data_IF_233725160216
#
_entry.id   IF_233725160216
#
_cell.length_a   1.000
_cell.length_b   1.000
_cell.length_c   1.000
_cell.angle_alpha   90.00
_cell.angle_beta   90.00
_cell.angle_gamma   90.00
#
_symmetry.space_group_name_H-M   'P 1'
#
loop_
_entity.id
_entity.type
_entity.pdbx_description
1 polymer ?
#
# COMPACT_ATOMS: atom_id res chain seq x y z
N UNK A 1 -7.81 24.52 6.18
CA UNK A 1 -8.83 23.13 6.05
C UNK A 1 -8.63 23.48 4.77
N UNK A 2 -8.42 21.60 3.79
CA UNK A 2 -7.80 21.51 2.36
C UNK A 2 -9.58 22.31 2.18
N UNK A 3 -9.09 23.24 0.83
CA UNK A 3 -10.51 23.47 -0.21
C UNK A 3 -11.10 22.53 -0.40
N UNK A 4 -12.27 22.72 -0.86
CA UNK A 4 -12.76 21.23 -1.27
C UNK A 4 -12.43 20.96 -2.56
N UNK A 5 -12.38 19.90 -3.08
CA UNK A 5 -11.78 20.05 -4.51
C UNK A 5 -13.12 19.84 -5.39
N UNK A 6 -12.72 20.96 -6.31
CA UNK A 6 -13.86 20.71 -7.52
C UNK A 6 -13.67 20.13 -9.00
N UNK A 7 -14.46 19.66 -9.58
CA UNK A 7 -14.16 18.79 -10.42
C UNK A 7 -13.16 19.92 -11.79
N UNK A 8 -13.69 21.25 -11.80
CA UNK A 8 -12.89 22.35 -12.93
C UNK A 8 -11.42 22.33 -12.23
N UNK A 9 -11.12 22.14 -10.97
CA UNK A 9 -9.72 22.30 -9.98
C UNK A 9 -8.84 21.25 -10.49
N UNK A 10 -9.18 20.42 -10.62
CA UNK A 10 -9.11 18.66 -10.65
C UNK A 10 -8.73 18.39 -12.28
N UNK A 11 -9.53 18.97 -13.23
CA UNK A 11 -8.99 18.50 -14.64
C UNK A 11 -7.76 19.50 -15.17
N UNK A 12 -8.38 20.83 -14.75
CA UNK A 12 -7.08 22.10 -14.66
C UNK A 12 -5.94 21.60 -14.23
N UNK A 13 -5.17 20.79 -13.20
CA UNK A 13 -4.61 20.15 -12.45
C UNK A 13 -4.01 19.44 -13.39
N UNK A 14 -4.38 18.67 -14.22
CA UNK A 14 -3.90 17.14 -15.15
C UNK A 14 -3.69 18.40 -16.53
N UNK A 15 -4.20 19.20 -17.03
CA UNK A 15 -4.51 19.75 -18.54
C UNK A 15 -2.87 20.79 -18.61
N UNK A 16 -3.29 22.00 -17.52
CA UNK A 16 -2.30 23.00 -17.40
C UNK A 16 -0.94 23.04 -17.38
N UNK A 17 0.08 23.99 -18.31
CA UNK A 17 1.23 23.52 -18.74
C UNK A 17 1.89 22.40 -19.43
N UNK A 18 2.84 21.32 -19.11
CA UNK A 18 2.59 20.27 -19.82
C UNK A 18 1.82 19.13 -19.02
N UNK A 19 0.99 18.67 -19.89
CA UNK A 19 -0.23 17.62 -19.44
C UNK A 19 0.47 16.02 -18.50
N UNK A 20 -0.23 15.83 -17.95
CA UNK A 20 0.15 14.65 -17.30
C UNK A 20 1.38 15.06 -15.43
N UNK A 21 1.51 13.82 -15.06
CA UNK A 21 2.11 14.44 -14.23
C UNK A 21 3.61 13.64 -14.08
N UNK A 22 4.28 13.43 -14.98
CA UNK A 22 5.82 12.44 -15.18
C UNK A 22 6.25 12.67 -16.48
N UNK A 23 7.60 13.06 -16.20
CA UNK A 23 8.55 13.01 -17.36
C UNK A 23 9.70 12.21 -17.19
N UNK A 24 10.39 12.29 -18.60
CA UNK A 24 11.75 11.61 -18.78
C UNK A 24 12.50 12.82 -18.91
N UNK A 25 13.36 12.66 -17.70
CA UNK A 25 14.89 13.37 -17.62
C UNK A 25 16.44 12.56 -18.44
N UNK A 26 17.16 13.30 -18.55
CA UNK A 26 18.46 12.93 -19.15
C UNK A 26 19.50 12.96 -17.70
N UNK A 27 19.79 11.93 -17.08
CA UNK A 27 20.67 11.86 -16.11
C UNK A 27 22.49 11.73 -16.26
N UNK A 28 22.26 11.61 -17.44
CA UNK A 28 24.28 11.92 -17.96
C UNK A 28 24.13 12.61 -19.29
N UNK A 29 25.80 13.54 -19.01
CA UNK A 29 25.95 14.77 -19.75
C UNK A 29 25.45 14.28 -21.44
N UNK A 30 25.39 15.08 -22.12
CA UNK A 30 24.78 14.80 -23.30
C UNK A 30 24.90 16.48 -24.28
N UNK A 31 26.10 17.19 -24.08
CA UNK A 31 26.43 18.80 -24.66
C UNK A 31 27.09 18.28 -25.95
N UNK A 32 28.29 17.48 -25.27
CA UNK A 32 29.82 17.48 -26.39
C UNK A 32 29.42 15.77 -27.53
N UNK A 33 29.95 15.88 -28.68
CA UNK A 33 29.77 14.04 -29.55
C UNK A 33 30.83 13.19 -28.63
N UNK A 34 31.34 13.44 -27.70
CA UNK A 34 32.46 12.49 -26.78
C UNK A 34 30.75 12.07 -25.64
N UNK A 35 30.18 12.90 -25.49
CA UNK A 35 29.42 12.55 -24.37
C UNK A 35 28.54 11.91 -25.21
N UNK A 36 27.78 11.71 -26.62
CA UNK A 36 26.81 11.07 -27.54
C UNK A 36 27.39 9.93 -27.89
N UNK A 37 29.09 10.05 -27.95
CA UNK A 37 29.65 8.81 -28.41
C UNK A 37 29.80 7.66 -27.16
N UNK A 38 29.51 8.20 -26.02
CA UNK A 38 29.36 7.45 -24.72
C UNK A 38 28.06 6.47 -24.37
N UNK A 39 26.85 7.63 -24.55
CA UNK A 39 25.94 7.73 -24.37
C UNK A 39 25.02 6.40 -25.68
N UNK A 40 25.56 6.75 -26.56
CA UNK A 40 24.85 5.54 -28.11
C UNK A 40 26.05 4.85 -28.58
N UNK A 41 26.20 5.24 -29.53
CA UNK A 41 27.27 4.36 -30.49
C UNK A 41 28.35 5.07 -30.77
N UNK A 42 29.90 4.69 -29.89
CA UNK A 42 29.94 3.31 -29.92
C UNK A 42 30.00 2.67 -28.55
N UNK A 43 30.28 3.18 -27.51
CA UNK A 43 30.37 3.17 -26.15
C UNK A 43 29.22 2.63 -25.62
N UNK A 44 28.18 2.54 -25.94
CA UNK A 44 27.26 2.09 -25.31
C UNK A 44 27.09 0.07 -25.53
N UNK A 45 27.96 -0.25 -26.77
CA UNK A 45 28.49 -1.51 -26.61
C UNK A 45 28.93 -2.60 -25.31
N UNK A 46 30.08 -1.26 -24.55
CA UNK A 46 30.55 -1.93 -23.81
C UNK A 46 29.46 -2.43 -21.79
N UNK A 47 28.90 -1.50 -21.91
CA UNK A 47 27.69 -1.71 -20.95
C UNK A 47 26.94 -3.24 -21.53
N UNK A 48 26.41 -3.18 -22.72
CA UNK A 48 25.46 -4.27 -23.53
C UNK A 48 26.58 -5.64 -23.29
N UNK A 49 27.58 -5.71 -23.54
CA UNK A 49 28.49 -7.36 -23.18
C UNK A 49 28.36 -7.52 -21.77
N UNK A 50 28.68 -6.56 -20.46
CA UNK A 50 28.98 -6.65 -19.54
C UNK A 50 27.85 -7.01 -18.83
N UNK A 51 26.27 -6.55 -19.09
CA UNK A 51 25.42 -7.50 -19.20
C UNK A 51 25.02 -8.32 -19.70
N UNK A 52 24.86 -8.88 -20.55
CA UNK A 52 25.60 -10.53 -21.55
C UNK A 52 26.18 -11.15 -20.83
N UNK A 53 27.34 -10.86 -20.35
CA UNK A 53 28.50 -11.59 -19.61
C UNK A 53 27.73 -12.46 -18.08
N UNK A 54 27.21 -10.93 -17.67
CA UNK A 54 26.41 -10.89 -16.46
C UNK A 54 25.38 -10.16 -16.22
N UNK A 55 24.17 -10.85 -16.12
CA UNK A 55 22.86 -9.81 -16.06
C UNK A 55 22.89 -9.20 -15.00
N UNK A 56 23.13 -9.63 -14.03
CA UNK A 56 22.94 -8.63 -12.94
C UNK A 56 23.95 -6.85 -12.76
N UNK A 57 24.74 -6.86 -14.02
CA UNK A 57 25.34 -5.39 -14.44
C UNK A 57 24.15 -4.71 -14.40
N UNK A 58 22.74 -5.27 -15.00
CA UNK A 58 21.97 -4.22 -15.49
C UNK A 58 21.75 -3.16 -13.86
N UNK A 59 21.81 -3.63 -13.03
CA UNK A 59 21.32 -3.13 -11.56
C UNK A 59 22.67 -2.03 -11.84
N UNK A 60 23.35 -1.80 -12.40
CA UNK A 60 24.74 -1.26 -11.94
C UNK A 60 24.73 -0.45 -13.07
N UNK A 61 24.28 -0.75 -14.85
CA UNK A 61 24.69 -0.23 -15.63
C UNK A 61 23.32 0.74 -16.64
N UNK A 62 22.11 0.64 -16.05
CA UNK A 62 20.84 1.06 -16.23
C UNK A 62 20.25 1.71 -15.10
N UNK A 63 18.70 2.22 -15.83
CA UNK A 63 17.85 2.41 -14.54
C UNK A 63 17.32 1.62 -13.86
N UNK A 64 17.49 0.26 -13.95
CA UNK A 64 16.97 -1.15 -14.16
C UNK A 64 16.57 -1.01 -12.48
N UNK A 65 17.66 -0.87 -11.13
CA UNK A 65 18.08 -0.57 -9.88
C UNK A 65 17.54 0.00 -9.36
N UNK A 66 16.93 1.07 -10.14
CA UNK A 66 15.82 2.39 -9.63
C UNK A 66 14.66 2.58 -10.17
N UNK A 67 13.79 1.51 -10.78
CA UNK A 67 13.01 1.62 -11.81
C UNK A 67 11.61 0.71 -11.41
N UNK A 68 10.37 1.14 -11.18
CA UNK A 68 9.64 0.51 -10.88
C UNK A 68 8.47 0.39 -12.00
N UNK A 69 8.05 -0.76 -12.39
CA UNK A 69 6.67 -0.88 -13.00
C UNK A 69 5.62 -0.48 -12.51
N UNK A 70 4.89 0.13 -12.85
CA UNK A 70 3.09 0.55 -12.34
C UNK A 70 2.47 0.32 -13.51
N UNK A 71 1.61 -1.37 -13.05
CA UNK A 71 0.78 -1.90 -14.44
C UNK A 71 -0.35 -2.00 -13.67
N UNK A 72 -1.36 -1.48 -14.57
CA UNK A 72 -2.92 -2.00 -14.08
C UNK A 72 -3.50 -2.68 -15.34
N UNK A 73 -4.89 -3.08 -15.44
CA UNK A 73 -6.00 -2.85 -16.37
C UNK A 73 -6.70 -2.27 -16.43
N UNK A 74 -6.92 -1.62 -15.13
CA UNK A 74 -7.94 -0.56 -15.00
C UNK A 74 -9.53 -1.37 -14.69
N UNK A 75 -9.33 -2.29 -13.81
CA UNK A 75 -10.80 -3.18 -14.09
C UNK A 75 -11.15 -2.97 -12.36
N UNK A 76 -10.65 -2.31 -11.11
CA UNK A 76 -10.91 -1.79 -10.27
C UNK A 76 -10.28 -0.43 -9.64
N UNK A 77 -10.55 0.23 -10.68
CA UNK A 77 -10.14 1.65 -10.44
C UNK A 77 -10.94 3.17 -9.25
N UNK A 78 -10.54 3.18 -8.27
CA UNK A 78 -10.55 3.83 -7.32
C UNK A 78 -12.31 3.39 -6.89
N UNK A 79 -12.83 4.30 -6.76
CA UNK A 79 -14.36 4.05 -6.63
C UNK A 79 -15.24 3.51 -7.68
N UNK A 80 -14.52 3.54 -8.78
CA UNK A 80 -15.04 3.97 -10.31
C UNK A 80 -15.86 2.60 -10.37
N UNK A 81 -14.57 1.49 -10.01
CA UNK A 81 -14.52 0.12 -11.11
C UNK A 81 -14.23 -0.16 -12.16
N UNK A 82 -14.44 -1.01 -13.09
CA UNK A 82 -13.97 -1.52 -14.35
C UNK A 82 -14.23 0.09 -15.57
N UNK A 83 -12.92 0.82 -15.58
CA UNK A 83 -13.11 1.94 -16.17
C UNK A 83 -12.45 1.57 -17.53
N UNK A 84 -11.32 0.83 -17.68
CA UNK A 84 -10.51 0.25 -18.46
C UNK A 84 -9.23 1.01 -18.39
N UNK A 85 -8.09 0.35 -18.84
CA UNK A 85 -7.27 0.90 -19.20
C UNK A 85 -6.59 2.30 -19.02
N UNK A 86 -7.09 2.84 -20.48
CA UNK A 86 -6.80 4.24 -21.19
C UNK A 86 -7.26 5.23 -19.84
N UNK A 87 -8.59 5.04 -19.24
CA UNK A 87 -9.23 5.67 -18.02
C UNK A 87 -8.20 5.81 -16.59
N UNK A 88 -7.63 4.49 -16.65
CA UNK A 88 -6.66 4.53 -15.47
C UNK A 88 -5.60 4.88 -15.46
N UNK A 89 -5.23 5.66 -16.41
CA UNK A 89 -3.92 6.35 -16.82
C UNK A 89 -3.57 7.67 -15.41
N UNK A 90 -4.54 8.57 -15.02
CA UNK A 90 -4.33 9.59 -14.66
C UNK A 90 -3.61 8.95 -13.19
N UNK A 91 -4.77 7.69 -12.75
CA UNK A 91 -3.91 7.68 -11.15
C UNK A 91 -3.04 6.64 -11.77
N UNK A 92 -2.27 6.29 -12.13
CA UNK A 92 -1.01 5.15 -12.64
C UNK A 92 -0.04 6.17 -12.63
N UNK A 93 -0.02 7.12 -13.87
CA UNK A 93 0.89 8.34 -13.00
C UNK A 93 0.94 8.97 -11.67
N UNK A 94 -0.45 9.28 -11.11
CA UNK A 94 -0.31 9.69 -9.65
C UNK A 94 0.61 9.02 -8.91
N UNK A 95 0.45 7.41 -8.91
CA UNK A 95 1.14 6.56 -8.48
C UNK A 95 2.72 6.58 -8.67
N UNK A 96 2.89 6.72 -9.69
CA UNK A 96 4.12 6.90 -10.51
C UNK A 96 5.30 8.31 -9.59
N UNK A 97 4.01 9.67 -9.51
CA UNK A 97 4.44 10.82 -8.95
C UNK A 97 4.91 10.53 -7.43
N UNK A 98 3.98 9.37 -6.82
CA UNK A 98 4.23 9.20 -5.54
C UNK A 98 5.40 8.81 -5.16
N UNK A 99 5.62 7.68 -5.79
CA UNK A 99 6.76 6.83 -6.14
C UNK A 99 8.10 7.90 -6.07
N UNK A 100 8.61 8.70 -6.86
CA UNK A 100 9.40 9.72 -6.88
C UNK A 100 9.38 10.62 -5.84
N UNK A 101 8.66 11.26 -5.14
CA UNK A 101 8.21 12.42 -4.18
C UNK A 101 9.04 11.46 -2.82
N UNK A 102 8.16 10.63 -2.81
CA UNK A 102 8.17 9.82 -1.86
C UNK A 102 9.57 9.04 -1.26
N UNK A 103 10.21 8.26 -2.08
CA UNK A 103 11.24 7.42 -1.83
C UNK A 103 12.45 7.45 -2.64
N UNK A 104 12.22 8.71 -3.72
CA UNK A 104 13.30 8.63 -5.17
C UNK A 104 13.05 7.92 -6.45
N UNK A 105 12.68 6.59 -6.07
CA UNK A 105 12.03 5.89 -6.81
C UNK A 105 11.70 6.25 -8.33
N UNK A 106 11.64 6.03 -9.29
CA UNK A 106 11.70 6.24 -10.94
C UNK A 106 10.26 4.85 -11.28
N UNK A 107 9.20 5.62 -11.76
CA UNK A 107 7.70 4.81 -12.23
C UNK A 107 8.01 4.92 -13.20
N UNK A 108 7.68 3.74 -14.30
CA UNK A 108 7.06 3.98 -15.57
C UNK A 108 5.40 3.40 -14.90
N UNK A 109 4.21 4.41 -15.31
CA UNK A 109 3.02 3.53 -15.76
C UNK A 109 2.73 2.55 -16.42
N UNK A 110 2.09 1.25 -16.77
CA UNK A 110 1.79 0.56 -18.10
C UNK A 110 0.38 0.41 -17.63
N UNK A 111 -0.22 0.84 -18.42
CA UNK A 111 -2.10 0.30 -19.13
C UNK A 111 -1.72 -0.59 -19.66
N UNK A 112 -2.33 -2.08 -19.37
CA UNK A 112 -2.37 -3.32 -20.44
C UNK A 112 -3.88 -3.18 -20.52
N UNK A 113 -4.36 -2.93 -21.94
CA UNK A 113 -5.60 -3.75 -22.18
C UNK A 113 -5.74 -4.77 -22.34
N UNK A 114 -5.55 -5.68 -21.41
CA UNK A 114 -6.29 -6.77 -20.83
C UNK A 114 -6.81 -7.39 -19.61
N UNK A 115 -7.67 -8.12 -19.84
CA UNK A 115 -8.81 -8.31 -18.59
C UNK A 115 -8.92 -9.49 -18.60
N UNK A 116 -8.13 -10.32 -19.19
CA UNK A 116 -7.96 -12.30 -19.01
C UNK A 116 -6.52 -12.50 -17.99
N UNK A 117 -6.95 -13.19 -17.23
CA UNK A 117 -5.58 -13.16 -16.51
C UNK A 117 -4.41 -13.84 -17.00
N UNK A 118 -4.11 -14.44 -17.85
CA UNK A 118 -2.97 -15.39 -18.92
C UNK A 118 -2.70 -14.10 -20.05
N UNK A 119 -3.65 -13.21 -20.38
CA UNK A 119 -2.95 -12.19 -21.52
C UNK A 119 -2.27 -11.09 -20.92
N UNK A 120 -3.26 -11.09 -19.58
CA UNK A 120 -2.25 -9.70 -18.44
C UNK A 120 -1.03 -10.32 -18.06
N UNK A 121 -0.56 -11.50 -17.75
CA UNK A 121 0.63 -12.23 -16.93
C UNK A 121 1.12 -12.19 -18.11
N UNK A 122 1.01 -12.80 -19.44
CA UNK A 122 1.84 -12.88 -20.76
C UNK A 122 2.77 -11.29 -20.38
N UNK A 123 1.76 -10.42 -21.24
CA UNK A 123 2.86 -9.03 -21.29
C UNK A 123 3.03 -8.67 -20.18
N UNK A 124 2.73 -8.42 -18.62
CA UNK A 124 3.72 -7.82 -17.86
C UNK A 124 4.88 -9.15 -17.38
N UNK A 125 5.06 -10.68 -17.92
CA UNK A 125 6.06 -11.08 -18.31
C UNK A 125 7.16 -10.66 -19.26
N UNK A 126 6.83 -10.32 -20.41
CA UNK A 126 7.62 -9.93 -21.66
C UNK A 126 8.01 -8.20 -21.44
N UNK A 127 7.92 -7.58 -20.32
CA UNK A 127 8.31 -6.33 -20.16
C UNK A 127 8.97 -6.18 -18.90
N UNK A 128 8.87 -7.27 -18.13
CA UNK A 128 9.50 -7.37 -16.96
C UNK A 128 10.79 -7.46 -16.37
N UNK A 129 11.66 -7.41 -18.19
CA UNK A 129 13.03 -7.30 -17.95
C UNK A 129 13.93 -5.37 -17.66
N UNK A 130 12.69 -4.77 -18.40
CA UNK A 130 13.01 -3.49 -17.93
C UNK A 130 12.99 -2.91 -16.29
N UNK A 131 12.19 -3.58 -15.66
CA UNK A 131 11.89 -3.14 -14.37
C UNK A 131 13.08 -3.36 -13.07
N UNK A 132 13.22 -2.91 -12.33
CA UNK A 132 13.64 -3.85 -10.93
C UNK A 132 13.02 -4.36 -10.16
N UNK A 133 11.23 -3.47 -10.16
CA UNK A 133 10.21 -4.03 -9.28
C UNK A 133 8.94 -3.77 -10.34
N UNK A 134 7.99 -4.39 -9.67
CA UNK A 134 6.73 -4.17 -10.18
C UNK A 134 5.32 -4.47 -9.28
N UNK A 135 5.24 -3.09 -9.28
CA UNK A 135 3.82 -2.70 -8.35
C UNK A 135 2.59 -2.75 -9.35
N UNK A 136 2.03 -4.08 -9.06
CA UNK A 136 0.00 -4.23 -9.89
C UNK A 136 -0.92 -2.56 -9.20
N UNK A 137 -1.71 -2.93 -9.55
CA UNK A 137 -2.71 -1.48 -9.59
C UNK A 137 -4.02 -1.66 -10.26
N UNK A 138 -5.15 -1.41 -9.16
CA UNK A 138 -6.65 -1.52 -9.63
C UNK A 138 -6.69 -2.75 -10.47
N UNK A 139 -6.85 -3.73 -10.00
CA UNK A 139 -6.82 -4.85 -10.97
C UNK A 139 -7.83 -5.63 -10.07
N UNK A 140 -9.36 -5.79 -10.53
CA UNK A 140 -10.30 -6.73 -9.59
C UNK A 140 -9.86 -7.82 -8.91
N UNK A 141 -10.56 -8.37 -8.13
CA UNK A 141 -10.71 -9.34 -7.15
C UNK A 141 -11.64 -10.37 -7.87
N UNK A 142 -11.77 -11.80 -8.40
CA UNK A 142 -10.88 -12.70 -7.90
C UNK A 142 -9.37 -12.75 -8.72
N UNK A 143 -9.23 -12.06 -10.01
CA UNK A 143 -8.41 -12.35 -10.59
C UNK A 143 -7.12 -11.84 -10.30
N UNK A 144 -6.94 -10.37 -9.35
CA UNK A 144 -5.69 -10.10 -9.07
C UNK A 144 -4.85 -10.93 -7.67
N UNK A 145 -5.19 -12.14 -7.69
CA UNK A 145 -4.92 -12.85 -6.62
C UNK A 145 -3.95 -14.18 -7.29
N UNK A 146 -4.72 -14.47 -8.12
CA UNK A 146 -4.28 -15.15 -9.62
C UNK A 146 -2.78 -14.58 -10.30
N UNK A 147 -3.07 -13.49 -10.36
CA UNK A 147 -1.75 -12.65 -11.25
C UNK A 147 -0.83 -12.35 -10.57
N UNK A 148 -0.81 -12.03 -9.44
CA UNK A 148 -0.41 -11.79 -8.47
C UNK A 148 0.90 -13.10 -8.10
N UNK A 149 0.07 -13.82 -7.45
CA UNK A 149 0.58 -15.55 -7.22
C UNK A 149 1.44 -16.12 -8.12
N UNK A 150 0.93 -16.24 -9.54
CA UNK A 150 1.86 -16.38 -11.00
C UNK A 150 3.05 -15.46 -11.19
N UNK A 151 2.79 -14.16 -10.78
CA UNK A 151 3.99 -13.42 -11.22
C UNK A 151 4.79 -13.14 -10.25
N UNK A 152 4.75 -13.21 -8.99
CA UNK A 152 5.49 -13.72 -7.76
C UNK A 152 6.76 -14.85 -8.00
N UNK A 153 5.56 -16.00 -8.92
CA UNK A 153 6.27 -17.58 -9.02
C UNK A 153 7.10 -17.12 -9.79
N UNK A 154 6.90 -16.95 -10.83
CA UNK A 154 7.61 -17.17 -12.22
C UNK A 154 8.63 -15.57 -12.62
N UNK A 155 8.40 -14.75 -12.08
CA UNK A 155 9.38 -13.77 -12.19
C UNK A 155 10.13 -13.70 -10.75
N UNK A 156 11.39 -13.00 -11.13
CA UNK A 156 13.08 -13.31 -10.54
C UNK A 156 13.08 -11.70 -9.91
N UNK A 157 12.67 -10.40 -9.69
CA UNK A 157 12.03 -9.19 -9.17
C UNK A 157 11.17 -9.16 -8.31
N UNK A 158 11.37 -8.51 -7.47
CA UNK A 158 9.75 -7.99 -6.91
C UNK A 158 8.26 -8.11 -7.23
N UNK A 159 7.10 -8.37 -6.82
CA UNK A 159 5.89 -8.10 -7.54
C UNK A 159 5.40 -7.99 -6.08
N UNK A 160 4.25 -6.70 -6.08
CA UNK A 160 3.30 -6.56 -4.99
C UNK A 160 2.35 -6.13 -5.75
N UNK A 161 1.12 -6.63 -5.48
CA UNK A 161 -0.28 -5.64 -5.55
C UNK A 161 -0.52 -4.83 -4.18
N UNK A 162 -0.15 -3.85 -4.32
CA UNK A 162 -0.43 -2.06 -3.66
C UNK A 162 -2.37 -2.23 -3.45
N UNK A 163 -3.01 -2.34 -3.78
CA UNK A 163 -4.15 -2.96 -3.19
C UNK A 163 -4.55 -3.53 -1.89
N UNK A 164 -3.99 -4.43 -1.99
CA UNK A 164 -3.59 -5.71 -1.29
C UNK A 164 -3.05 -5.43 0.10
N UNK A 165 -1.61 -5.44 -0.14
CA UNK A 165 -0.64 -5.62 0.75
C UNK A 165 -0.50 -4.31 1.35
N UNK A 166 -0.10 -2.72 0.60
CA UNK A 166 -0.32 -1.27 1.18
C UNK A 166 -1.50 -0.97 2.04
N UNK A 167 -2.57 -1.62 1.46
CA UNK A 167 -3.47 -1.55 2.49
C UNK A 167 -3.61 -2.44 3.87
N UNK A 168 -3.37 -3.36 3.71
CA UNK A 168 -3.48 -4.39 4.65
C UNK A 168 -2.24 -3.72 5.63
N UNK A 169 -0.67 -3.42 5.50
CA UNK A 169 0.56 -2.72 6.54
C UNK A 169 0.07 -1.47 6.58
N UNK A 170 -0.72 -0.84 6.08
CA UNK A 170 -1.13 1.01 7.05
C UNK A 170 -1.94 0.38 7.78
N UNK A 171 -3.03 -0.47 7.65
CA UNK A 171 -4.21 -0.47 8.36
C UNK A 171 -3.60 -1.43 9.78
N UNK A 172 -2.82 -2.69 9.77
CA UNK A 172 -1.86 -3.53 10.46
C UNK A 172 -1.10 -2.51 11.33
N UNK A 173 -0.30 -1.23 11.18
CA UNK A 173 0.27 -0.46 11.92
C UNK A 173 -0.82 0.51 12.78
N UNK A 174 -1.53 1.31 12.16
CA UNK A 174 -2.96 1.78 12.68
C UNK A 174 -3.07 0.71 13.90
N UNK A 175 -3.49 -0.80 13.69
CA UNK A 175 -4.24 -1.54 14.20
C UNK A 175 -3.37 -1.47 15.57
N UNK A 176 -1.63 -1.48 15.62
CA UNK A 176 -1.29 -1.91 16.54
C UNK A 176 -1.08 -1.04 17.47
N UNK A 177 -0.86 0.21 16.85
CA UNK A 177 -1.10 1.42 18.28
C UNK A 177 -2.50 1.59 18.76
N UNK A 178 -3.28 1.66 18.11
CA UNK A 178 -4.82 1.52 18.76
C UNK A 178 -5.09 0.72 19.36
N UNK A 179 -4.45 -0.72 19.40
CA UNK A 179 -4.78 -1.62 20.28
C UNK A 179 -3.73 -1.39 21.50
N UNK A 180 -2.79 -0.24 21.65
CA UNK A 180 -1.96 0.03 22.24
C UNK A 180 -2.64 0.68 23.21
N UNK A 181 -3.14 1.89 22.40
CA UNK A 181 -4.33 3.03 23.29
C UNK A 181 -4.82 2.73 24.03
N UNK A 182 -5.95 1.69 23.16
CA UNK A 182 -6.95 0.85 24.26
C UNK A 182 -6.46 -0.25 25.23
N UNK A 183 -5.26 -0.43 25.23
CA UNK A 183 -5.13 -1.57 26.56
C UNK A 183 -5.51 -2.80 25.85
N UNK A 184 -5.52 -2.92 24.84
CA UNK A 184 -6.04 -4.78 24.67
C UNK A 184 -5.20 -5.56 23.60
N UNK A 185 -4.59 -6.59 23.99
CA UNK A 185 -3.56 -7.77 23.35
C UNK A 185 -4.69 -7.70 22.32
N UNK A 186 -3.78 -8.40 20.92
CA UNK A 186 -4.16 -8.46 19.93
C UNK A 186 -4.57 -9.77 19.50
N UNK A 187 -4.10 -10.60 19.97
CA UNK A 187 -4.75 -11.96 20.53
C UNK A 187 -6.08 -12.25 20.74
N UNK A 188 -6.55 -11.26 21.75
CA UNK A 188 -8.06 -11.53 22.03
C UNK A 188 -8.92 -10.75 21.93
N UNK A 189 -8.39 -9.74 21.02
CA UNK A 189 -9.66 -8.63 20.32
C UNK A 189 -10.58 -9.61 19.56
N UNK A 190 -11.71 -9.05 19.27
CA UNK A 190 -12.66 -9.70 17.73
C UNK A 190 -12.76 -8.56 16.88
N UNK A 191 -12.27 -8.82 16.34
CA UNK A 191 -12.13 -8.29 14.78
C UNK A 191 -13.06 -8.56 13.20
N UNK A 192 -14.04 -7.45 13.09
CA UNK A 192 -15.20 -7.57 12.07
C UNK A 192 -14.40 -7.11 10.97
N UNK A 193 -14.56 -7.34 10.10
CA UNK A 193 -14.17 -7.13 8.70
C UNK A 193 -15.68 -7.10 7.52
N UNK A 194 -15.67 -5.72 7.22
CA UNK A 194 -16.90 -5.63 6.14
C UNK A 194 -16.28 -5.42 4.96
N UNK A 195 -16.09 -6.75 4.49
CA UNK A 195 -16.19 -6.56 2.88
C UNK A 195 -15.10 -7.96 2.55
N UNK A 196 -15.21 -8.50 1.74
CA UNK A 196 -14.51 -9.82 1.30
C UNK A 196 -13.55 -9.58 -0.23
N UNK A 197 -13.36 -8.52 -0.38
CA UNK A 197 -12.67 -8.40 -1.26
C UNK A 197 -10.94 -8.29 -1.61
N UNK A 198 -10.15 -7.91 -2.06
CA UNK A 198 -8.30 -8.09 -2.10
C UNK A 198 -8.11 -7.43 -1.30
N UNK A 199 -7.88 -6.56 -0.50
CA UNK A 199 -7.30 -5.84 0.83
C UNK A 199 -7.97 -6.35 1.93
N UNK A 200 -9.44 -6.34 1.67
CA UNK A 200 -9.95 -7.38 3.21
C UNK A 200 -9.56 -8.44 3.42
N UNK A 201 -8.83 -9.36 2.59
CA UNK A 201 -8.57 -10.63 2.86
C UNK A 201 -7.22 -10.46 3.24
N UNK A 202 -6.34 -9.65 2.58
CA UNK A 202 -5.02 -9.38 2.84
C UNK A 202 -4.76 -8.49 4.16
N UNK A 203 -5.86 -7.21 4.40
CA UNK A 203 -5.68 -7.05 5.91
C UNK A 203 -5.88 -8.24 7.08
N UNK A 204 -6.91 -9.39 6.95
CA UNK A 204 -6.95 -10.33 7.77
C UNK A 204 -5.58 -11.13 7.99
N UNK A 205 -4.98 -11.71 7.09
CA UNK A 205 -3.85 -12.05 6.68
C UNK A 205 -3.21 -11.74 7.72
N UNK A 206 -2.88 -10.46 7.27
CA UNK A 206 -1.72 -9.51 7.91
C UNK A 206 -1.99 -9.55 9.67
N UNK A 207 -2.88 -9.01 9.86
CA UNK A 207 -3.28 -9.12 11.46
C UNK A 207 -3.25 -10.62 11.83
N UNK A 208 -3.55 -11.76 11.40
CA UNK A 208 -3.01 -12.78 11.69
C UNK A 208 -1.83 -13.33 11.93
N UNK A 209 -1.44 -12.65 11.14
CA UNK A 209 0.67 -12.54 11.40
C UNK A 209 1.09 -11.80 12.52
N UNK A 210 0.33 -10.24 12.64
CA UNK A 210 0.50 -9.66 13.71
C UNK A 210 0.12 -10.44 15.22
N UNK A 211 -0.43 -11.60 14.97
CA UNK A 211 -0.85 -12.12 16.51
C UNK A 211 -2.55 -12.20 16.94
N UNK A 212 -2.96 -11.85 15.39
CA UNK A 212 -4.70 -11.95 15.71
C UNK A 212 -5.25 -13.27 15.71
N UNK A 213 -5.65 -14.07 16.58
CA UNK A 213 -6.50 -15.35 15.95
C UNK A 213 -7.44 -15.00 15.25
N UNK A 214 -7.10 -16.06 14.30
CA UNK A 214 -8.08 -16.41 12.91
C UNK A 214 -9.60 -17.02 13.40
N UNK A 215 -9.88 -17.35 14.47
CA UNK A 215 -11.42 -17.73 15.09
C UNK A 215 -11.79 -16.43 15.50
N UNK A 216 -10.82 -15.59 16.09
CA UNK A 216 -11.91 -14.10 16.40
C UNK A 216 -11.92 -13.30 15.31
N UNK A 217 -11.40 -13.50 13.69
CA UNK A 217 -11.97 -12.79 12.49
C UNK A 217 -12.43 -13.09 12.32
N UNK A 218 -13.96 -12.09 11.75
CA UNK A 218 -15.36 -12.54 11.13
C UNK A 218 -15.25 -11.31 9.80
N UNK A 219 -15.42 -12.41 8.62
CA UNK A 219 -16.12 -11.39 7.70
C UNK A 219 -17.02 -11.35 7.23
N UNK A 220 -17.38 -10.38 6.42
CA UNK A 220 -18.77 -10.24 5.12
C UNK A 220 -19.00 -9.82 4.47
N UNK A 221 -19.68 -10.47 3.10
CA UNK A 221 -19.90 -9.73 1.65
C UNK A 221 -21.18 -9.52 1.50
N UNK A 222 -21.64 -8.98 0.81
CA UNK A 222 -22.93 -8.15 -0.17
C UNK A 222 -24.08 -9.37 0.60
N UNK A 223 -23.79 -10.83 0.83
CA UNK A 223 -24.60 -11.61 0.90
C UNK A 223 -24.28 -12.05 2.72
N UNK A 224 -23.47 -10.57 3.94
CA UNK A 224 -23.67 -10.91 5.15
C UNK A 224 -22.67 -12.14 5.05
N UNK A 225 -22.62 -12.59 6.31
CA UNK A 225 -21.30 -13.41 7.52
C UNK A 225 -20.69 -14.13 6.41
N UNK A 226 -19.47 -14.45 6.42
CA UNK A 226 -19.25 -15.81 5.50
C UNK A 226 -18.82 -16.89 6.89
N UNK A 227 -20.00 -17.57 6.36
CA UNK A 227 -20.11 -18.73 7.78
C UNK A 227 -19.53 -20.00 6.75
N UNK A 228 -19.26 -21.38 7.34
CA UNK A 228 -18.24 -22.56 6.82
C UNK A 228 -19.78 -23.33 6.29
N UNK A 229 -21.17 -22.99 6.47
CA UNK A 229 -21.80 -23.82 5.65
C UNK A 229 -22.64 -22.78 4.61
N UNK A 230 -21.81 -21.53 3.96
CA UNK A 230 -21.76 -21.10 2.97
C UNK A 230 -21.52 -21.86 1.91
N UNK A 231 -22.28 -22.16 0.17
CA UNK A 231 -21.60 -22.83 -0.47
C UNK A 231 -21.37 -22.21 -1.78
N UNK A 232 -21.74 -20.83 -1.91
CA UNK A 232 -20.75 -19.90 -2.19
C UNK A 232 -19.61 -19.38 -2.68
N UNK A 233 -18.75 -19.68 -1.74
CA UNK A 233 -17.33 -19.23 -1.31
C UNK A 233 -16.95 -19.62 -2.44
N UNK A 234 -15.91 -18.73 -2.49
CA UNK A 234 -14.67 -18.95 -3.56
C UNK A 234 -13.41 -19.18 -2.24
N UNK A 235 -12.16 -20.01 -2.94
CA UNK A 235 -11.26 -20.35 -1.70
C UNK A 235 -10.88 -19.54 -0.80
N UNK A 236 -10.79 -18.16 -1.37
CA UNK A 236 -9.96 -16.90 -0.60
C UNK A 236 -10.97 -16.88 0.90
N UNK A 237 -12.19 -15.99 0.23
CA UNK A 237 -13.52 -16.21 1.29
C UNK A 237 -13.40 -17.51 2.19
N UNK A 238 -13.27 -18.94 1.95
CA UNK A 238 -13.51 -19.86 2.17
C UNK A 238 -12.33 -19.90 3.48
N UNK A 239 -11.17 -19.65 3.72
CA UNK A 239 -10.26 -19.56 4.61
C UNK A 239 -10.54 -18.93 5.88
N UNK A 240 -11.46 -17.76 5.51
CA UNK A 240 -11.92 -16.75 6.51
C UNK A 240 -13.65 -17.08 7.19
N UNK A 241 -13.92 -18.36 6.56
CA UNK A 241 -15.34 -18.61 6.99
C UNK A 241 -15.34 -19.08 8.73
N UNK A 242 -16.05 -18.36 8.90
CA UNK A 242 -16.46 -18.46 10.82
C UNK A 242 -17.25 -20.07 10.92
N UNK A 243 -16.88 -20.68 11.89
CA UNK A 243 -18.06 -21.24 12.49
C UNK A 243 -19.33 -21.00 13.26
N UNK A 244 -19.07 -19.73 13.48
CA UNK A 244 -20.25 -19.26 14.23
C UNK A 244 -21.34 -18.58 13.06
N UNK A 245 -22.35 -20.09 12.84
CA UNK A 245 -23.42 -19.96 11.85
C UNK A 245 -24.81 -19.22 12.53
N UNK A 246 -24.55 -18.82 14.11
CA UNK A 246 -25.44 -17.92 14.32
C UNK A 246 -25.35 -16.32 13.75
N UNK A 247 -24.44 -16.07 13.25
CA UNK A 247 -24.26 -14.64 12.78
C UNK A 247 -24.47 -14.52 11.09
N UNK A 248 -25.77 -13.38 10.97
CA UNK A 248 -26.05 -13.17 9.58
C UNK A 248 -25.54 -12.07 8.78
N UNK A 249 -25.70 -11.17 9.71
CA UNK A 249 -25.59 -9.53 9.34
C UNK A 249 -23.97 -9.27 9.83
N UNK A 250 -24.07 -7.58 8.98
CA UNK A 250 -22.94 -7.23 9.50
C UNK A 250 -23.24 -6.43 11.19
N UNK A 251 -24.44 -6.21 11.46
CA UNK A 251 -24.56 -6.02 13.17
C UNK A 251 -24.54 -7.25 13.93
N UNK A 252 -25.19 -8.07 13.52
CA UNK A 252 -24.67 -9.74 14.54
C UNK A 252 -23.05 -9.58 14.77
N UNK A 253 -22.23 -9.69 13.80
CA UNK A 253 -20.77 -9.87 13.70
C UNK A 253 -20.17 -8.55 14.67
N UNK A 254 -20.85 -7.22 14.39
CA UNK A 254 -20.10 -6.10 15.35
C UNK A 254 -20.83 -6.12 16.51
N UNK A 255 -21.63 -6.68 16.68
CA UNK A 255 -22.24 -6.39 18.22
C UNK A 255 -21.56 -7.19 19.56
N UNK A 256 -20.75 -6.42 20.16
CA UNK A 256 -19.66 -6.61 21.16
C UNK A 256 -18.37 -6.90 20.27
N UNK A 257 -17.90 -6.72 19.32
CA UNK A 257 -16.17 -6.51 18.52
C UNK A 257 -15.62 -5.44 19.19
N UNK A 258 -14.46 -5.52 18.89
CA UNK A 258 -13.03 -4.45 19.14
C UNK A 258 -12.96 -3.41 18.47
N UNK A 259 -13.11 -4.41 17.62
CA UNK A 259 -12.46 -3.85 15.86
C UNK A 259 -13.02 -3.94 14.69
N UNK A 260 -13.50 -2.79 13.58
CA UNK A 260 -14.39 -3.23 12.64
C UNK A 260 -13.41 -2.17 12.01
N UNK A 261 -13.25 -3.18 10.92
CA UNK A 261 -11.88 -2.77 9.31
C UNK A 261 -12.92 -2.62 8.32
N UNK A 262 -13.70 -1.76 7.48
CA UNK A 262 -14.29 -1.65 6.63
C UNK A 262 -13.98 -1.22 5.48
N UNK A 263 -14.02 -2.25 4.37
CA UNK A 263 -13.40 -2.57 3.08
C UNK A 263 -14.29 -2.56 2.11
N UNK A 264 -15.48 -2.38 2.43
CA UNK A 264 -16.88 -2.22 1.29
C UNK A 264 -17.58 -1.03 0.67
N UNK A 265 -18.81 -0.25 1.12
CA UNK A 265 -19.07 0.40 0.78
C UNK A 265 -19.59 1.31 1.98
N UNK A 266 -19.44 2.50 1.39
CA UNK A 266 -20.22 3.68 2.49
C UNK A 266 -21.42 3.56 2.61
N UNK A 267 -21.64 4.36 4.46
CA UNK A 267 -22.83 4.01 4.67
C UNK A 267 -23.55 2.69 5.21
N UNK A 268 -22.52 1.54 5.32
CA UNK A 268 -22.88 0.67 6.06
C UNK A 268 -23.25 0.37 7.58
N UNK A 269 -22.54 1.32 8.22
CA UNK A 269 -22.57 0.98 9.75
C UNK A 269 -23.36 2.02 9.95
N UNK A 270 -24.40 1.43 11.03
CA UNK A 270 -25.33 2.58 11.79
C UNK A 270 -24.31 2.85 13.20
N UNK A 271 -24.40 4.18 13.80
CA UNK A 271 -24.39 4.45 15.31
C UNK A 271 -24.97 3.72 15.85
N UNK A 272 -26.13 2.95 15.48
CA UNK A 272 -26.60 1.48 16.99
C UNK A 272 -25.67 0.45 16.35
N UNK A 273 -25.09 -0.15 15.67
CA UNK A 273 -24.22 -0.74 15.82
C UNK A 273 -22.67 -0.46 16.16
N UNK A 274 -22.76 0.95 16.19
CA UNK A 274 -21.44 1.38 17.11
C UNK A 274 -21.77 1.08 18.26
N UNK A 275 -22.65 1.38 19.19
CA UNK A 275 -22.68 1.29 20.26
C UNK A 275 -23.27 0.13 20.55
N UNK A 276 -23.31 -1.11 20.31
CA UNK A 276 -23.30 -2.59 20.21
C UNK A 276 -21.88 -3.35 20.40
N UNK A 277 -20.43 -2.25 20.15
CA UNK A 277 -19.27 -2.37 19.75
C UNK A 277 -18.98 -3.06 21.95
N UNK A 278 -17.66 -3.58 21.52
CA UNK A 278 -17.01 -3.56 22.57
C UNK A 278 -16.58 -2.21 23.47
N UNK A 279 -16.16 -2.12 24.91
CA UNK A 279 -15.85 -0.86 25.49
C UNK A 279 -14.50 -0.25 24.75
N UNK A 280 -14.78 0.99 24.31
CA UNK A 280 -13.57 1.50 23.60
C UNK A 280 -12.94 0.95 22.44
N UNK A 281 -14.33 0.87 21.21
CA UNK A 281 -13.75 0.09 20.27
C UNK A 281 -13.15 0.79 19.10
N UNK A 282 -12.45 0.13 18.12
CA UNK A 282 -11.70 0.71 17.09
C UNK A 282 -12.42 0.72 15.79
N UNK A 283 -12.48 1.59 15.19
CA UNK A 283 -13.30 1.50 13.56
C UNK A 283 -12.07 2.25 12.57
N UNK A 284 -12.05 0.99 11.65
CA UNK A 284 -11.00 1.83 9.72
C UNK A 284 -12.27 1.89 9.46
N UNK A 285 -12.81 3.09 8.72
CA UNK A 285 -13.91 3.27 7.79
C UNK A 285 -13.05 3.42 6.77
N UNK A 286 -12.67 2.44 5.95
CA UNK A 286 -11.84 2.96 4.50
C UNK A 286 -12.55 2.62 3.62
N UNK A 287 -13.81 3.02 2.56
CA UNK A 287 -14.42 2.77 1.66
C UNK A 287 -14.43 4.39 1.72
N UNK A 288 -14.09 4.43 0.20
CA UNK A 288 -13.84 5.45 -0.80
C UNK A 288 -15.00 5.83 -1.59
N UNK A 289 -15.63 6.82 -2.00
CA UNK A 289 -15.24 8.35 -1.43
C UNK A 289 -16.10 8.68 -0.09
N UNK A 290 -17.10 7.31 0.18
CA UNK A 290 -17.94 8.03 1.37
C UNK A 290 -17.09 6.84 2.17
N UNK A 291 -16.74 6.94 3.57
CA UNK A 291 -16.86 5.79 4.21
C UNK A 291 -18.07 4.80 4.90
N UNK A 292 -17.51 3.73 5.39
CA UNK A 292 -18.79 2.93 5.86
C UNK A 292 -19.33 4.06 7.07
N UNK A 293 -18.92 4.42 7.78
CA UNK A 293 -19.90 5.16 8.67
C UNK A 293 -18.92 6.99 8.68
N UNK A 294 -19.59 7.84 8.56
CA UNK A 294 -18.78 9.44 8.81
C UNK A 294 -17.66 9.26 10.35
N UNK A 295 -17.35 10.14 10.25
CA UNK A 295 -16.41 10.60 11.80
C UNK A 295 -17.45 11.36 12.80
N UNK A 296 -18.16 12.11 12.86
CA UNK A 296 -18.59 12.62 13.30
C UNK A 296 -20.22 12.06 13.80
N UNK A 297 -20.37 10.89 12.92
CA UNK A 297 -21.79 9.72 13.36
C UNK A 297 -21.06 8.81 14.28
N UNK A 298 -19.56 8.31 14.26
CA UNK A 298 -19.37 7.24 15.12
C UNK A 298 -18.92 7.89 15.97
N UNK A 299 -18.33 9.67 16.22
CA UNK A 299 -18.09 9.73 17.28
C UNK A 299 -19.14 10.17 18.70
N UNK A 300 -19.96 10.58 17.86
CA UNK A 300 -21.42 10.72 18.42
C UNK A 300 -22.47 9.58 19.01
N UNK A 301 -21.96 8.23 18.69
CA UNK A 301 -22.54 7.09 18.93
C UNK A 301 -21.45 6.59 20.05
N UNK A 302 -20.43 6.73 20.06
CA UNK A 302 -18.98 6.58 21.22
C UNK A 302 -18.03 7.39 20.87
N UNK A 303 -18.35 8.44 21.87
CA UNK A 303 -17.20 9.41 22.11
C UNK A 303 -15.41 8.85 22.17
N UNK A 304 -15.85 7.54 22.53
CA UNK A 304 -14.33 6.82 22.88
C UNK A 304 -13.49 5.77 22.15
N UNK A 305 -14.55 6.31 20.97
CA UNK A 305 -14.23 5.60 19.54
C UNK A 305 -12.59 5.93 19.24
N UNK A 306 -11.67 4.79 19.14
CA UNK A 306 -10.33 5.30 17.76
C UNK A 306 -11.07 5.12 16.86
N UNK A 307 -10.86 6.36 16.13
CA UNK A 307 -11.23 5.98 14.51
C UNK A 307 -10.38 6.63 13.23
N UNK A 308 -10.27 6.02 12.65
CA UNK A 308 -9.30 6.17 10.93
C UNK A 308 -10.04 6.31 10.01
N UNK A 309 -9.74 6.83 8.89
CA UNK A 309 -10.80 6.60 7.82
C UNK A 309 -9.68 6.77 6.50
N UNK A 310 -9.96 6.83 5.21
CA UNK A 310 -8.91 6.74 3.93
C UNK A 310 -8.60 7.92 3.94
N UNK A 311 -9.46 9.58 4.17
CA UNK A 311 -9.12 10.79 3.56
C UNK A 311 -8.54 11.93 4.55
N UNK A 312 -7.72 12.62 3.68
CA UNK A 312 -6.48 13.40 4.32
C UNK A 312 -6.97 14.22 5.38
N UNK A 313 -8.60 14.78 5.51
CA UNK A 313 -9.03 15.62 6.48
C UNK A 313 -9.44 15.47 7.61
N UNK A 314 -9.63 14.23 8.13
CA UNK A 314 -9.51 13.56 9.29
C UNK A 314 -7.83 12.88 9.91
N UNK A 315 -7.82 13.11 11.63
CA UNK A 315 -7.44 12.68 11.88
C UNK A 315 -6.98 10.84 11.45
N UNK A 316 -5.72 10.26 11.69
CA UNK A 316 -5.22 9.15 11.57
C UNK A 316 -5.34 8.77 9.90
N UNK A 317 -5.44 9.13 9.10
CA UNK A 317 -5.53 8.96 7.52
C UNK A 317 -4.93 7.69 7.63
N UNK A 318 -5.62 6.36 6.94
CA UNK A 318 -5.29 5.14 6.37
C UNK A 318 -4.82 5.53 4.87
N UNK A 319 -3.79 5.29 4.64
CA UNK A 319 -3.05 5.99 3.04
C UNK A 319 -1.81 4.92 2.54
N UNK A 320 -2.23 4.17 1.82
CA UNK A 320 -1.24 3.15 1.21
C UNK A 320 0.42 3.67 0.78
N UNK A 321 0.09 5.05 0.37
CA UNK A 321 1.20 6.01 0.44
C UNK A 321 2.35 5.90 2.00
N UNK A 322 2.28 5.61 2.80
CA UNK A 322 2.88 5.49 3.96
C UNK A 322 3.92 4.10 3.72
N UNK A 323 3.41 3.17 3.28
CA UNK A 323 3.83 1.85 2.74
C UNK A 323 4.78 1.81 1.29
N UNK A 324 3.78 1.65 -0.02
CA UNK A 324 4.31 1.28 -0.81
C UNK A 324 5.62 2.02 -1.43
N UNK A 325 6.39 3.40 -0.83
CA UNK A 325 7.49 3.90 -2.15
C UNK A 325 8.12 3.13 -0.60
N UNK A 326 8.18 2.92 0.18
CA UNK A 326 9.20 2.75 1.12
C UNK A 326 9.48 1.10 1.00
N UNK A 327 8.65 0.21 1.33
CA UNK A 327 8.36 -1.15 0.71
C UNK A 327 9.42 -1.45 -0.51
N UNK A 328 8.93 -0.45 -1.58
CA UNK A 328 9.64 -0.59 -3.22
C UNK A 328 10.97 -0.08 -2.84
N UNK A 329 11.21 0.54 -1.93
CA UNK A 329 12.67 1.29 -1.72
C UNK A 329 13.50 0.42 -1.01
N UNK A 330 13.24 -0.28 -0.21
CA UNK A 330 13.92 -1.34 0.67
C UNK A 330 14.05 -2.38 -0.31
N UNK A 331 13.15 -3.02 -0.55
CA UNK A 331 13.72 -4.01 -1.92
C UNK A 331 14.34 -3.61 -3.30
N UNK A 332 14.31 -2.74 -4.04
CA UNK A 332 15.36 -2.21 -4.72
C UNK A 332 16.74 -2.11 -4.38
N UNK A 333 16.98 -1.27 -3.17
CA UNK A 333 18.27 -1.12 -2.67
C UNK A 333 18.88 -2.55 -2.54
N UNK A 334 18.14 -3.56 -1.94
CA UNK A 334 18.26 -5.17 -1.72
C UNK A 334 18.81 -6.11 -2.78
N UNK A 335 18.27 -5.45 -3.87
CA UNK A 335 18.19 -6.08 -5.19
C UNK A 335 17.30 -7.40 -4.53
N UNK A 336 16.04 -7.32 -4.08
CA UNK A 336 15.25 -8.35 -3.48
C UNK A 336 14.79 -9.05 -4.97
N UNK A 337 14.48 -9.97 -4.74
CA UNK A 337 13.93 -11.34 -5.66
C UNK A 337 12.33 -10.95 -5.13
N UNK A 338 12.14 -11.05 -3.97
CA UNK A 338 9.95 -10.55 -3.70
C UNK A 338 10.31 -9.26 -2.69
N UNK A 339 8.97 -8.95 -2.32
CA UNK A 339 8.31 -8.81 -1.26
C UNK A 339 7.83 -9.57 -0.46
N UNK A 340 8.10 -10.02 0.71
CA UNK A 340 7.74 -11.29 1.74
C UNK A 340 6.54 -10.90 2.83
N UNK A 341 6.47 -11.38 3.23
CA UNK A 341 5.75 -11.41 4.65
C UNK A 341 6.49 -10.77 5.30
N UNK A 342 7.90 -11.06 5.65
CA UNK A 342 8.92 -10.60 6.70
C UNK A 342 9.11 -9.10 5.93
N UNK A 343 9.09 -8.82 5.17
CA UNK A 343 9.23 -7.68 4.72
C UNK A 343 8.11 -6.47 4.99
N UNK A 344 6.76 -6.89 4.75
CA UNK A 344 5.20 -6.20 5.08
C UNK A 344 5.62 -6.01 6.57
N UNK A 345 5.72 -7.30 7.74
CA UNK A 345 5.32 -7.45 9.08
C UNK A 345 6.92 -6.06 9.57
N UNK A 346 7.45 -6.19 8.57
CA UNK A 346 8.87 -5.50 9.23
C UNK A 346 8.37 -3.64 8.67
N UNK A 347 7.54 -3.20 7.52
CA UNK A 347 6.79 -2.31 7.18
C UNK A 347 5.84 -1.87 7.95
N UNK A 348 5.09 -2.81 8.39
CA UNK A 348 3.84 -2.58 9.27
C UNK A 348 4.13 -1.89 10.74
N UNK A 349 5.52 -2.77 11.48
CA UNK A 349 6.18 -2.32 12.51
C UNK A 349 6.69 -1.04 12.43
N UNK A 350 7.39 -0.40 11.55
CA UNK A 350 8.27 0.64 11.40
C UNK A 350 7.59 1.73 11.16
N UNK A 351 6.30 1.67 10.58
CA UNK A 351 5.03 2.74 10.57
C UNK A 351 4.45 2.77 11.82
N UNK A 352 4.23 1.77 12.79
CA UNK A 352 3.91 1.98 13.94
C UNK A 352 4.96 2.78 14.69
N UNK A 353 5.73 2.17 14.71
CA UNK A 353 6.99 2.57 16.09
C UNK A 353 7.35 4.08 15.58
N UNK A 354 6.81 4.67 14.38
CA UNK A 354 7.52 5.96 13.90
C UNK A 354 6.54 7.02 15.00
N UNK A 355 5.42 6.77 14.35
CA UNK A 355 3.95 7.38 15.20
C UNK A 355 4.14 7.58 16.62
N UNK A 356 4.64 6.97 17.38
CA UNK A 356 5.28 7.35 18.78
C UNK A 356 6.36 8.42 18.89
N UNK A 357 6.95 7.90 18.10
CA UNK A 357 8.54 8.98 18.15
C UNK A 357 8.06 10.55 18.28
N UNK A 358 9.00 11.64 18.62
CA UNK A 358 8.07 12.81 18.33
C UNK A 358 8.20 13.24 17.15
N UNK A 359 6.98 14.20 17.08
CA UNK A 359 6.69 14.71 15.78
C UNK A 359 7.43 15.86 15.34
N UNK A 360 8.36 15.81 14.75
CA UNK A 360 8.56 17.19 13.85
C UNK A 360 8.30 18.44 13.63
N UNK A 361 8.80 19.28 13.63
CA UNK A 361 8.01 20.44 13.93
C UNK A 361 7.51 21.05 12.06
N UNK A 362 8.10 20.83 11.17
CA UNK A 362 7.46 20.96 9.38
C UNK A 362 6.44 19.61 9.65
N UNK A 363 5.96 18.81 10.48
CA UNK A 363 5.06 17.83 10.34
C UNK A 363 4.08 18.89 11.10
N UNK A 364 4.15 19.46 11.88
CA UNK A 364 2.83 20.24 12.55
C UNK A 364 2.52 21.02 11.73
N UNK A 365 3.47 21.65 11.19
CA UNK A 365 3.50 23.12 10.02
C UNK A 365 2.65 22.76 9.04
N UNK A 366 2.75 21.22 8.33
CA UNK A 366 2.42 20.59 7.26
C UNK A 366 0.97 20.76 7.48
N UNK A 367 0.24 20.49 8.64
CA UNK A 367 -0.66 20.28 8.61
C UNK A 367 -1.64 21.60 9.35
N UNK A 368 -0.88 22.45 9.92
CA UNK A 368 -1.54 24.09 10.38
C UNK A 368 -1.74 23.77 11.72
N UNK A 369 -1.42 22.63 12.58
CA UNK A 369 -1.47 22.49 13.67
C UNK A 369 -0.35 22.61 14.14
N UNK A 370 -0.39 21.96 16.12
CA UNK A 370 0.67 22.19 17.22
C UNK A 370 0.76 21.20 17.89
N UNK A 371 1.93 20.49 18.45
CA UNK A 371 1.81 19.54 19.31
C UNK A 371 1.02 17.87 18.98
N UNK A 372 1.33 17.87 17.72
CA UNK A 372 0.56 16.53 17.52
C UNK A 372 2.08 15.12 18.17
N UNK A 373 1.28 14.76 19.31
CA UNK A 373 1.86 13.73 19.88
C UNK A 373 0.89 12.40 19.85
N UNK A 374 1.89 10.88 20.30
CA UNK A 374 0.78 9.56 19.96
C UNK A 374 -0.24 9.80 21.15
N UNK A 375 -1.12 9.40 20.61
CA UNK A 375 -2.59 9.53 21.22
C UNK A 375 -3.61 8.85 20.44
N UNK A 376 -5.11 9.09 20.56
CA UNK A 376 -6.08 8.81 19.65
C UNK A 376 -6.21 9.80 18.38
N UNK A 377 -5.70 10.83 18.23
CA UNK A 377 -5.83 12.33 17.01
C UNK A 377 -4.71 11.71 16.41
N UNK A 378 -3.45 11.09 16.67
CA UNK A 378 -2.34 11.02 15.75
C UNK A 378 -1.80 9.39 16.69
N UNK A 379 -2.30 8.45 15.77
CA UNK A 379 -1.63 7.27 16.11
C UNK A 379 -0.89 6.37 14.52
N UNK A 380 -0.97 7.15 13.92
CA UNK A 380 -0.79 6.72 11.80
C UNK A 380 0.52 8.28 11.69
N UNK A 381 1.54 7.97 11.56
CA UNK A 381 2.11 8.77 10.76
C UNK A 381 1.83 9.79 9.57
N UNK A 382 2.09 11.15 9.74
CA UNK A 382 1.60 11.78 8.38
C UNK A 382 2.22 11.43 7.12
N UNK A 383 1.75 11.40 5.62
CA UNK A 383 2.61 11.58 4.44
C UNK A 383 3.61 12.45 4.76
N UNK A 384 3.55 13.88 4.52
CA UNK A 384 4.87 14.29 4.92
C UNK A 384 5.73 14.37 5.53
N UNK A 385 6.03 13.13 6.58
CA UNK A 385 7.35 12.43 7.48
C UNK A 385 8.01 11.90 6.83
N UNK A 386 9.35 12.89 6.56
CA UNK A 386 10.39 12.49 5.98
C UNK A 386 10.89 11.30 6.84
N UNK A 387 11.16 11.10 7.87
CA UNK A 387 11.57 10.01 8.69
C UNK A 387 10.82 8.63 8.06
N UNK A 388 10.31 8.63 7.06
CA UNK A 388 9.62 7.25 6.80
C UNK A 388 10.47 6.78 5.56
N UNK A 389 10.85 7.41 4.91
CA UNK A 389 11.90 6.82 4.07
C UNK A 389 13.11 6.45 4.76
N UNK A 390 13.84 6.02 5.72
CA UNK A 390 14.77 5.66 6.50
C UNK A 390 14.32 5.06 7.31
N UNK A 391 13.41 4.91 8.67
CA UNK A 391 12.79 4.21 8.73
C UNK A 391 12.34 2.83 8.58
N UNK A 392 10.99 3.48 7.43
CA UNK A 392 10.84 1.71 6.79
C UNK A 392 11.58 1.21 5.77
N UNK A 393 12.37 2.02 4.97
CA UNK A 393 13.19 1.48 3.89
C UNK A 393 13.75 0.74 4.96
N UNK A 394 14.79 1.19 5.82
CA UNK A 394 15.79 0.19 6.35
C UNK A 394 15.04 -1.14 7.06
N UNK A 395 14.15 -1.04 7.75
CA UNK A 395 13.33 -1.87 8.04
C UNK A 395 13.24 -2.98 7.34
N UNK A 396 12.25 -2.82 6.30
CA UNK A 396 12.46 -3.30 5.20
C UNK A 396 13.89 -3.86 4.14
N UNK A 397 14.46 -3.26 4.31
CA UNK A 397 16.34 -3.95 3.43
C UNK A 397 16.52 -4.96 4.40
N UNK A 398 16.44 -4.47 6.00
CA UNK A 398 17.10 -5.53 6.73
C UNK A 398 16.14 -6.68 6.55
N UNK A 399 15.01 -6.85 6.91
CA UNK A 399 13.91 -8.37 6.72
C UNK A 399 14.44 -8.91 5.08
N UNK A 400 14.21 -7.91 4.29
CA UNK A 400 15.17 -8.31 2.89
C UNK A 400 16.47 -9.77 3.41
N UNK A 401 17.09 -8.79 3.72
CA UNK A 401 18.58 -9.80 3.71
C UNK A 401 18.16 -10.76 4.94
N UNK A 402 17.73 -10.88 6.29
CA UNK A 402 17.31 -11.50 7.03
C UNK A 402 16.28 -12.88 6.98
N UNK A 403 15.50 -12.46 5.67
CA UNK A 403 14.88 -13.73 5.25
C UNK A 403 15.75 -14.14 3.54
N UNK A 404 16.55 -13.96 3.44
CA UNK A 404 17.52 -14.47 2.36
C UNK A 404 16.93 -13.92 1.44
N UNK A 405 16.12 -13.10 0.82
CA UNK A 405 15.45 -12.48 -0.55
C UNK A 405 16.60 -11.44 -1.50
N UNK A 406 17.39 -11.03 -0.25
CA UNK A 406 18.36 -9.91 -1.03
C UNK A 406 19.40 -10.64 -1.68
N UNK A 407 20.09 -10.00 -2.56
CA UNK A 407 20.87 -10.31 -3.32
C UNK A 407 22.27 -9.13 -3.41
N UNK A 408 22.09 -8.34 -2.36
CA UNK A 408 22.56 -7.05 -2.41
C UNK A 408 22.33 -7.06 -0.84
N UNK A 409 23.72 -7.21 -0.29
CA UNK A 409 23.73 -7.03 1.39
C UNK A 409 24.29 -5.46 1.79
N UNK A 410 23.20 -4.59 2.55
CA UNK A 410 23.90 -3.41 3.09
C UNK A 410 24.44 -3.78 4.79
N UNK A 411 25.73 -3.13 4.50
CA UNK A 411 26.76 -3.56 5.84
C UNK A 411 26.74 -2.29 6.38
N UNK A 412 26.95 -1.11 5.76
CA UNK A 412 26.88 0.72 7.01
C UNK A 412 25.22 0.98 6.65
N UNK A 413 24.80 1.26 7.52
CA UNK A 413 23.30 1.21 8.09
C UNK A 413 23.25 2.81 8.07
N UNK A 414 24.60 3.09 8.42
CA UNK A 414 24.54 5.14 8.86
C UNK A 414 24.58 5.47 7.49
N UNK A 415 25.33 5.44 6.49
CA UNK A 415 25.60 5.78 5.25
C UNK A 415 24.42 5.03 4.41
N UNK A 416 23.48 4.30 4.50
CA UNK A 416 22.41 3.92 3.81
C UNK A 416 21.04 4.92 4.40
N UNK A 417 21.13 5.26 5.69
CA UNK A 417 19.93 6.36 6.25
C UNK A 417 20.76 7.71 5.79
N UNK A 418 21.93 8.03 5.66
CA UNK A 418 21.99 9.29 4.86
C UNK A 418 22.10 9.35 3.18
N UNK A 419 22.22 8.00 2.82
CA UNK A 419 21.77 8.07 1.21
C UNK A 419 20.35 8.02 0.88
N UNK A 420 19.44 7.54 1.55
CA UNK A 420 17.93 7.43 1.57
C UNK A 420 17.59 9.19 2.21
N UNK A 421 17.94 9.35 3.08
CA UNK A 421 17.42 11.37 3.60
C UNK A 421 17.93 12.12 1.99
N UNK A 422 19.18 11.89 1.50
CA UNK A 422 19.68 12.20 0.02
C UNK A 422 18.66 12.16 -1.37
N UNK A 423 17.95 11.57 -0.89
CA UNK A 423 16.97 11.19 -2.38
C UNK A 423 15.18 11.96 -1.85
N UNK A 424 15.28 13.12 -1.33
CA UNK A 424 14.61 13.78 -0.86
C UNK A 424 14.30 14.94 -1.24
N UNK A 425 16.39 15.29 -1.16
CA UNK A 425 16.34 16.61 -1.89
C UNK A 425 16.57 16.71 -3.33
#
# INVERSE_FOLDING_TARGET
MPTEITKEAALRYHEEGRPGKIAIVPTKPHSSAYDLSLAYSPGVAEPCLAIAEDPSAAYRYTAKGNLVGVISNGTAVLGLGNIGADASKPVMEGKALLFKIYSGVDAFDIEVDATEPEAFIAAVKAIAPTFGAINLEDIKAPECFEIERRLKAELSIPVMHDDQHGTAIISGAGLLNALELVGKPIEDVRIVVSGAGAAAIACAKLYCDLGAKHENIVMTDSKGVITIDRTDLNDMKREFATTRTELHTLADAMRGADVLVGLSKGGMVSQEMVRSMAARPIIFALANPTPEISYEEAKAANPEVLMSTGRTDYPNQINNVLAFPYIFRGALDTHATAINGAMELAATRAIAALAKQPVPDYVNEAYGTTGLTFGPDYFIPKPVDHRLIVEVSTAVARAAIESGVARHTITDWDAYAEHLTSLLD
#
